data_IF_345136942597
#
_entry.id   IF_345136942597
#
_cell.length_a   1.000
_cell.length_b   1.000
_cell.length_c   1.000
_cell.angle_alpha   90.00
_cell.angle_beta   90.00
_cell.angle_gamma   90.00
#
_symmetry.space_group_name_H-M   'P 1'
#
loop_
_entity.id
_entity.type
_entity.pdbx_description
1 polymer ?
#
# COMPACT_ATOMS: atom_id res chain seq x y z
N UNK A 1 -0.09 43.70 13.47
CA UNK A 1 0.24 42.44 14.15
C UNK A 1 0.54 40.98 13.14
N UNK A 2 1.82 40.62 12.66
CA UNK A 2 2.32 39.51 11.92
C UNK A 2 1.84 37.95 12.88
N UNK A 3 0.86 37.40 12.58
CA UNK A 3 0.87 36.34 13.20
C UNK A 3 2.26 35.15 12.81
N UNK A 4 2.34 34.36 14.09
CA UNK A 4 3.71 33.73 14.32
C UNK A 4 3.24 32.81 13.96
N UNK A 5 4.50 31.56 13.54
CA UNK A 5 4.34 30.04 12.93
C UNK A 5 3.50 29.35 14.09
N UNK A 6 3.58 29.56 15.34
CA UNK A 6 3.07 28.86 16.36
C UNK A 6 1.50 29.78 16.37
N UNK A 7 1.11 30.92 16.01
CA UNK A 7 0.32 31.19 15.69
C UNK A 7 -0.71 31.26 14.98
N UNK A 8 -0.45 30.64 13.85
CA UNK A 8 -0.93 29.67 12.73
C UNK A 8 -1.27 27.97 12.99
N UNK A 9 -0.09 27.57 13.31
CA UNK A 9 -0.44 26.21 13.56
C UNK A 9 -1.28 25.96 14.74
N UNK A 10 -1.09 26.56 15.72
CA UNK A 10 -2.48 26.14 16.81
C UNK A 10 -3.57 27.10 16.72
N UNK A 11 -3.81 28.09 15.71
CA UNK A 11 -5.18 28.44 15.21
C UNK A 11 -5.98 27.43 15.40
N UNK A 12 -7.29 27.53 16.17
CA UNK A 12 -8.42 26.70 15.46
C UNK A 12 -9.05 26.76 14.40
N UNK A 13 -8.64 25.73 12.87
CA UNK A 13 -9.68 25.75 11.77
C UNK A 13 -10.69 24.93 12.28
N UNK A 14 -11.67 25.77 11.40
CA UNK A 14 -13.37 25.65 11.28
C UNK A 14 -13.02 23.59 11.69
N UNK A 15 -13.89 23.24 12.73
CA UNK A 15 -13.99 21.70 12.63
C UNK A 15 -15.00 21.85 11.49
N UNK A 16 -14.14 21.06 9.79
CA UNK A 16 -15.26 20.53 9.29
C UNK A 16 -16.20 19.21 9.94
N UNK A 17 -17.57 19.92 9.74
CA UNK A 17 -18.40 19.11 10.28
C UNK A 17 -18.70 18.05 9.02
N UNK A 18 -18.47 16.79 9.71
CA UNK A 18 -18.02 15.51 8.72
C UNK A 18 -20.29 15.24 8.86
N UNK A 19 -21.02 14.80 7.49
CA UNK A 19 -22.42 14.65 7.35
C UNK A 19 -22.31 13.13 7.63
N UNK A 20 -23.05 13.13 8.66
CA UNK A 20 -23.53 11.40 8.94
C UNK A 20 -24.77 10.75 8.07
N UNK A 21 -24.22 9.94 7.27
CA UNK A 21 -24.99 8.89 6.38
C UNK A 21 -25.88 8.19 7.12
N UNK A 22 -25.98 8.10 7.89
CA UNK A 22 -26.89 7.52 9.10
C UNK A 22 -28.39 8.27 9.40
N UNK A 23 -27.64 9.53 9.86
CA UNK A 23 -28.71 10.47 10.03
C UNK A 23 -29.73 10.86 8.36
N UNK A 24 -28.86 10.69 7.31
CA UNK A 24 -29.51 11.48 5.91
C UNK A 24 -30.39 10.12 5.58
N UNK A 25 -30.26 8.77 5.56
CA UNK A 25 -30.58 7.35 5.31
C UNK A 25 -31.79 7.27 4.92
N UNK A 26 -32.58 7.82 5.78
CA UNK A 26 -34.07 7.66 5.52
C UNK A 26 -34.91 9.16 4.64
N UNK A 27 -34.27 9.80 4.52
CA UNK A 27 -34.60 10.94 3.37
C UNK A 27 -34.43 11.25 2.28
N UNK A 28 -33.05 10.58 2.19
CA UNK A 28 -32.40 11.36 0.50
C UNK A 28 -32.29 9.78 -0.35
N UNK A 29 -32.28 9.90 -1.59
CA UNK A 29 -32.00 8.99 -2.25
C UNK A 29 -30.53 8.38 -2.53
N UNK A 30 -30.78 7.45 -3.48
CA UNK A 30 -29.30 6.57 -3.33
C UNK A 30 -28.06 7.47 -3.59
N UNK A 31 -28.09 8.23 -4.64
CA UNK A 31 -27.10 9.18 -5.15
C UNK A 31 -27.16 10.39 -4.36
N UNK A 32 -27.89 11.52 -3.57
CA UNK A 32 -27.61 12.01 -2.78
C UNK A 32 -27.27 11.29 -1.17
N UNK A 33 -26.91 10.28 -0.72
CA UNK A 33 -26.36 9.50 -0.04
C UNK A 33 -25.13 8.96 -0.49
N UNK A 34 -24.69 8.85 -1.83
CA UNK A 34 -23.33 8.40 -2.18
C UNK A 34 -22.72 9.81 -2.37
N UNK A 35 -23.74 11.09 -2.55
CA UNK A 35 -23.31 12.10 -3.04
C UNK A 35 -22.42 12.94 -1.80
N UNK A 36 -23.32 12.87 -0.25
CA UNK A 36 -22.77 13.22 1.02
C UNK A 36 -21.97 11.90 1.44
N UNK A 37 -21.45 10.59 1.25
CA UNK A 37 -20.00 9.73 1.35
C UNK A 37 -19.19 11.11 0.56
N UNK A 38 -19.05 11.21 -0.48
CA UNK A 38 -17.96 12.05 -1.39
C UNK A 38 -17.77 13.76 -0.46
N UNK A 39 -18.78 14.13 -0.14
CA UNK A 39 -18.82 15.18 0.99
C UNK A 39 -17.90 15.02 2.26
N UNK A 40 -18.01 14.05 3.08
CA UNK A 40 -17.43 13.76 4.16
C UNK A 40 -15.51 13.04 3.83
N UNK A 41 -15.91 12.32 2.95
CA UNK A 41 -14.17 11.89 2.23
C UNK A 41 -13.63 13.09 1.80
N UNK A 42 -13.86 14.46 0.98
CA UNK A 42 -13.35 15.23 0.81
C UNK A 42 -12.91 16.47 2.05
N UNK A 43 -13.95 16.27 2.96
CA UNK A 43 -13.56 16.86 4.51
C UNK A 43 -12.41 16.45 5.19
N UNK A 44 -12.63 15.25 4.71
CA UNK A 44 -11.38 14.31 6.11
C UNK A 44 -10.01 14.22 4.73
N UNK A 45 -10.11 14.86 3.29
CA UNK A 45 -8.82 15.31 2.56
C UNK A 45 -8.67 16.35 3.40
N UNK A 46 -9.37 17.53 3.13
CA UNK A 46 -8.84 18.86 3.80
C UNK A 46 -8.19 18.75 5.30
N UNK A 47 -8.71 17.62 5.75
CA UNK A 47 -7.98 17.43 7.56
C UNK A 47 -6.73 16.91 7.70
N UNK A 48 -6.86 15.73 6.34
CA UNK A 48 -5.35 14.88 5.91
C UNK A 48 -4.09 15.94 5.32
N UNK A 49 -4.42 16.77 4.42
CA UNK A 49 -3.85 17.96 3.54
C UNK A 49 -3.17 18.97 5.14
N UNK A 50 -4.09 19.06 5.91
CA UNK A 50 -3.44 19.84 7.32
C UNK A 50 -2.08 19.11 8.08
N UNK A 51 -2.74 18.02 8.37
CA UNK A 51 -1.94 16.75 9.11
C UNK A 51 -0.51 17.43 7.95
N UNK A 52 -0.95 16.87 7.11
CA UNK A 52 0.92 16.61 6.29
C UNK A 52 1.20 17.61 6.39
N UNK A 53 0.76 18.89 5.96
CA UNK A 53 1.51 20.27 6.10
C UNK A 53 2.47 20.58 7.52
N UNK A 54 1.52 20.32 8.64
CA UNK A 54 2.17 20.01 9.77
C UNK A 54 3.24 19.53 10.10
N UNK A 55 3.04 18.10 10.11
CA UNK A 55 4.13 17.20 9.57
C UNK A 55 5.77 17.89 8.92
N UNK A 56 5.54 18.33 7.26
CA UNK A 56 5.99 19.25 6.87
C UNK A 56 6.92 20.12 6.98
N UNK A 57 5.98 20.83 8.65
CA UNK A 57 6.47 22.02 8.99
C UNK A 57 7.97 21.72 9.92
N UNK A 58 7.27 19.91 10.63
CA UNK A 58 8.08 19.40 11.89
C UNK A 58 9.22 18.95 11.43
N UNK A 59 9.31 18.23 10.22
CA UNK A 59 10.18 17.79 9.25
C UNK A 59 11.52 19.12 8.63
N UNK A 60 10.72 20.15 8.70
CA UNK A 60 12.02 20.77 8.00
C UNK A 60 12.49 21.85 9.81
N UNK A 61 11.89 21.77 10.55
CA UNK A 61 12.36 22.02 11.61
C UNK A 61 13.37 21.11 12.29
N UNK A 62 13.12 20.06 12.09
CA UNK A 62 13.95 19.32 12.65
C UNK A 62 15.31 19.30 11.71
N UNK A 63 15.00 19.13 10.36
CA UNK A 63 16.37 19.48 9.59
C UNK A 63 17.22 20.50 10.29
N UNK A 64 16.93 21.53 9.84
CA UNK A 64 17.31 22.66 10.35
C UNK A 64 17.87 22.44 11.71
N UNK A 65 17.49 22.11 12.85
CA UNK A 65 17.90 21.78 14.09
C UNK A 65 18.96 20.61 14.02
N UNK A 66 18.89 19.87 12.89
CA UNK A 66 19.77 18.90 12.42
C UNK A 66 19.80 17.31 13.58
N UNK A 67 18.03 17.08 13.69
CA UNK A 67 17.47 16.40 14.25
C UNK A 67 17.61 14.68 13.02
N UNK A 68 17.68 13.89 13.34
CA UNK A 68 17.25 12.82 12.15
C UNK A 68 15.85 12.56 11.91
N UNK A 69 16.01 12.17 10.51
CA UNK A 69 14.31 12.14 10.19
C UNK A 69 13.41 11.14 11.39
N UNK A 70 12.42 12.13 11.42
CA UNK A 70 11.28 10.71 12.41
C UNK A 70 10.36 9.92 11.70
N UNK A 71 10.38 8.63 11.53
CA UNK A 71 9.69 7.44 10.85
C UNK A 71 8.15 7.45 11.47
N UNK A 72 7.97 7.84 12.42
CA UNK A 72 6.45 7.90 12.76
C UNK A 72 5.88 9.54 11.97
N UNK A 73 6.39 10.15 11.67
CA UNK A 73 5.78 11.29 10.39
C UNK A 73 5.51 10.53 9.14
N UNK A 74 6.65 10.00 8.43
CA UNK A 74 6.38 9.32 7.36
C UNK A 74 4.74 8.11 7.69
N UNK A 75 4.77 7.40 8.47
CA UNK A 75 3.93 6.26 8.94
C UNK A 75 2.76 6.76 9.03
N UNK A 76 2.25 8.49 9.52
CA UNK A 76 1.51 9.33 9.87
C UNK A 76 0.44 9.81 8.35
N UNK A 77 1.40 10.30 7.70
CA UNK A 77 1.11 10.29 6.00
C UNK A 77 0.66 9.36 5.24
N UNK A 78 1.62 7.65 5.68
CA UNK A 78 1.10 6.81 5.20
C UNK A 78 -0.73 6.42 5.36
N UNK A 79 -0.80 6.27 6.82
CA UNK A 79 -1.88 5.95 7.27
C UNK A 79 -3.18 6.96 7.20
N UNK A 80 -2.80 8.19 6.71
CA UNK A 80 -4.23 9.32 6.56
C UNK A 80 -4.68 8.76 5.41
N UNK A 81 -3.87 8.45 4.50
CA UNK A 81 -3.59 7.86 2.80
C UNK A 81 -4.15 6.91 2.67
N UNK A 82 -3.97 5.85 3.35
CA UNK A 82 -4.64 4.56 3.45
C UNK A 82 -6.02 4.70 3.84
N UNK A 83 -6.65 5.30 5.04
CA UNK A 83 -7.26 5.60 5.66
C UNK A 83 -8.44 6.19 4.52
N UNK A 84 -7.96 7.28 4.05
CA UNK A 84 -9.17 7.98 2.62
C UNK A 84 -9.61 7.22 1.59
N UNK A 85 -8.51 6.35 1.53
CA UNK A 85 -8.45 5.36 0.33
C UNK A 85 -9.31 4.04 0.70
N UNK A 86 -9.15 3.86 1.22
CA UNK A 86 -10.50 2.88 2.44
C UNK A 86 -12.03 3.12 2.43
N UNK A 87 -11.96 3.82 2.71
CA UNK A 87 -13.59 5.32 2.38
C UNK A 87 -14.04 5.30 1.12
N UNK A 88 -13.09 5.49 0.17
CA UNK A 88 -13.01 5.80 -1.29
C UNK A 88 -13.76 4.41 -1.95
N UNK A 89 -12.75 3.01 -1.66
CA UNK A 89 -13.11 1.66 -2.16
C UNK A 89 -14.34 1.66 -1.85
N UNK A 90 -15.16 1.92 -0.65
CA UNK A 90 -15.71 1.57 0.16
C UNK A 90 -17.33 2.16 -0.33
N UNK A 91 -17.15 3.24 -1.04
CA UNK A 91 -18.22 4.10 -1.82
C UNK A 91 -17.79 3.63 -3.49
N UNK A 92 -16.85 3.67 -3.72
CA UNK A 92 -16.82 2.77 -5.35
C UNK A 92 -17.15 1.55 -5.80
N UNK A 93 -17.02 0.52 -4.85
CA UNK A 93 -17.76 -0.62 -4.90
C UNK A 93 -19.63 -1.01 -4.60
N UNK A 94 -20.55 0.57 -4.18
CA UNK A 94 -21.33 0.95 -4.21
C UNK A 94 -21.65 1.94 -5.74
N UNK A 95 -20.63 2.26 -6.01
CA UNK A 95 -21.25 3.24 -7.42
C UNK A 95 -20.72 2.59 -8.22
N UNK A 96 -19.94 1.45 -9.01
CA UNK A 96 -19.25 0.58 -9.79
C UNK A 96 -19.50 -0.64 -9.56
N UNK A 97 -19.38 -1.39 -8.67
CA UNK A 97 -19.86 -3.10 -8.36
C UNK A 97 -21.16 -3.13 -7.89
N UNK A 98 -21.39 -3.97 -7.28
CA UNK A 98 -22.91 -4.66 -6.65
C UNK A 98 -23.09 -4.65 -5.30
N UNK A 99 -22.16 -3.56 -4.76
CA UNK A 99 -22.75 -3.23 -3.13
C UNK A 99 -23.67 -2.35 -3.57
N UNK A 100 -24.65 -2.88 -2.06
CA UNK A 100 -25.91 -1.71 -1.71
C UNK A 100 -25.61 -0.94 -0.77
N UNK A 101 -26.35 0.41 -1.19
CA UNK A 101 -26.52 1.31 -0.38
C UNK A 101 -27.54 1.37 0.55
N UNK A 102 -27.25 0.78 1.09
CA UNK A 102 -28.32 0.13 2.68
C UNK A 102 -27.84 0.94 4.24
N UNK A 103 -28.42 0.78 4.89
CA UNK A 103 -29.00 1.31 6.41
C UNK A 103 -26.90 1.03 6.93
N UNK A 104 -26.60 -0.69 6.67
CA UNK A 104 -25.19 -1.08 7.14
C UNK A 104 -24.49 -0.80 6.89
N UNK A 105 -24.53 -0.19 5.15
CA UNK A 105 -23.70 0.55 4.36
C UNK A 105 -23.01 2.49 4.99
N UNK A 106 -24.34 2.83 5.60
CA UNK A 106 -24.23 3.77 6.10
C UNK A 106 -23.46 3.86 7.68
N UNK A 107 -23.76 3.12 8.34
CA UNK A 107 -23.79 2.60 9.72
C UNK A 107 -22.19 2.94 9.91
N UNK A 108 -21.46 1.69 8.57
CA UNK A 108 -20.10 1.43 8.66
C UNK A 108 -19.16 2.40 8.46
N UNK A 109 -20.17 3.01 7.37
CA UNK A 109 -19.56 4.33 6.68
C UNK A 109 -18.85 5.60 8.14
N UNK A 110 -20.18 6.13 8.35
CA UNK A 110 -19.91 6.83 9.61
C UNK A 110 -18.86 6.63 11.02
N UNK A 111 -18.99 4.98 10.98
CA UNK A 111 -18.05 4.42 11.85
C UNK A 111 -16.76 4.77 11.38
N UNK A 112 -16.25 4.46 10.39
CA UNK A 112 -14.86 4.55 10.15
C UNK A 112 -14.40 5.77 9.95
N UNK A 113 -15.37 6.89 9.38
CA UNK A 113 -15.23 8.06 9.29
C UNK A 113 -14.69 8.88 10.37
N UNK A 114 -15.75 8.46 11.74
CA UNK A 114 -15.44 8.78 13.18
C UNK A 114 -13.79 8.22 13.58
N UNK A 115 -13.45 7.14 13.09
CA UNK A 115 -12.15 6.34 13.79
C UNK A 115 -10.76 7.27 13.11
N UNK A 116 -11.13 7.98 11.67
CA UNK A 116 -10.31 8.78 10.74
C UNK A 116 -10.10 9.63 11.28
N UNK A 117 -10.99 10.66 11.87
CA UNK A 117 -11.31 11.92 12.37
C UNK A 117 -10.47 12.18 13.55
N UNK A 118 -10.93 10.43 14.83
CA UNK A 118 -9.67 10.76 15.88
C UNK A 118 -8.61 10.72 15.55
N UNK A 119 -8.62 9.75 14.56
CA UNK A 119 -6.92 9.06 14.69
C UNK A 119 -5.94 10.55 14.21
N UNK A 120 -6.56 11.20 13.23
CA UNK A 120 -6.27 12.84 12.49
C UNK A 120 -6.07 13.63 13.42
N UNK A 121 -7.33 14.07 13.92
CA UNK A 121 -6.71 14.89 15.12
C UNK A 121 -5.97 14.65 16.19
N UNK A 122 -5.95 13.36 16.73
CA UNK A 122 -4.20 13.08 17.57
C UNK A 122 -3.32 13.41 16.60
N UNK A 123 -2.78 13.22 15.53
CA UNK A 123 -1.77 13.36 14.92
C UNK A 123 -1.48 14.79 14.67
N UNK A 124 -2.55 15.59 14.72
CA UNK A 124 -2.63 16.98 14.42
C UNK A 124 -2.54 17.62 15.79
N UNK A 125 -2.90 17.40 16.80
CA UNK A 125 -2.71 17.71 18.42
C UNK A 125 -1.05 17.32 18.72
N UNK A 126 -0.51 16.03 18.27
CA UNK A 126 0.86 15.90 18.82
C UNK A 126 2.03 17.16 18.07
N UNK A 127 1.61 16.78 16.40
CA UNK A 127 2.85 17.86 15.68
C UNK A 127 2.56 19.01 16.42
N UNK A 128 1.45 19.14 16.80
CA UNK A 128 1.39 20.81 17.25
C UNK A 128 2.19 20.96 18.47
N UNK A 129 1.45 20.25 19.34
CA UNK A 129 2.86 20.28 20.85
C UNK A 129 4.13 20.54 20.38
N UNK A 130 5.05 19.41 19.33
CA UNK A 130 6.12 19.35 18.97
C UNK A 130 6.68 20.62 18.43
N UNK A 131 6.21 20.73 17.28
CA UNK A 131 6.39 22.52 16.60
C UNK A 131 6.31 23.61 17.89
N UNK A 132 5.62 23.65 18.63
CA UNK A 132 5.76 24.49 19.61
C UNK A 132 6.80 24.52 20.54
N UNK A 133 6.97 23.48 21.19
CA UNK A 133 8.02 23.05 21.88
C UNK A 133 9.40 23.59 21.31
N UNK A 134 9.81 22.89 19.89
CA UNK A 134 11.21 23.37 19.14
C UNK A 134 11.24 24.83 19.08
N UNK A 135 9.77 25.39 18.37
CA UNK A 135 9.78 26.84 18.29
C UNK A 135 10.83 27.62 18.43
N UNK A 136 10.96 27.61 19.66
CA UNK A 136 11.71 28.46 20.92
C UNK A 136 13.63 28.36 20.16
N UNK A 137 13.94 27.48 19.56
CA UNK A 137 15.06 27.07 19.35
C UNK A 137 15.49 27.72 17.68
N UNK A 138 14.38 28.49 17.27
CA UNK A 138 14.54 28.67 15.78
C UNK A 138 14.59 30.37 15.89
N UNK A 139 16.02 30.58 14.66
CA UNK A 139 16.11 32.07 14.52
C UNK A 139 14.61 32.68 13.90
N UNK A 140 14.62 34.20 13.66
CA UNK A 140 13.62 34.73 13.19
C UNK A 140 13.36 34.54 11.99
N UNK A 141 14.69 34.36 11.07
CA UNK A 141 14.64 34.24 9.75
C UNK A 141 13.56 33.09 9.21
N UNK A 142 14.32 31.76 9.56
CA UNK A 142 13.62 30.62 9.34
C UNK A 142 12.38 30.87 10.16
N UNK A 143 11.72 31.50 11.11
CA UNK A 143 10.40 31.75 11.58
C UNK A 143 9.60 32.15 10.27
N UNK A 144 9.99 33.05 9.49
CA UNK A 144 9.35 33.97 9.06
C UNK A 144 9.22 32.96 7.56
N UNK A 145 10.29 32.33 7.44
CA UNK A 145 10.12 30.99 6.04
C UNK A 145 9.30 30.61 6.55
N UNK A 146 9.00 29.69 7.73
CA UNK A 146 8.25 28.41 8.19
C UNK A 146 6.53 29.04 7.94
N UNK A 147 6.39 30.92 8.40
CA UNK A 147 5.12 31.21 8.64
C UNK A 147 4.95 31.43 7.20
N UNK A 148 5.73 31.86 5.61
CA UNK A 148 5.37 32.14 4.89
C UNK A 148 4.84 30.45 4.05
N UNK A 149 6.00 29.53 4.29
CA UNK A 149 5.53 28.25 4.22
C UNK A 149 4.20 28.11 4.82
N UNK A 150 3.65 28.01 6.09
CA UNK A 150 2.60 27.94 6.59
C UNK A 150 1.07 28.14 6.23
N UNK A 151 1.43 29.69 5.30
CA UNK A 151 0.08 30.34 4.87
C UNK A 151 -0.52 29.86 3.47
N UNK A 152 0.98 29.02 2.79
CA UNK A 152 0.45 28.51 1.08
C UNK A 152 -0.56 27.63 1.26
N UNK A 153 -1.62 27.70 0.03
CA UNK A 153 -2.82 26.86 -0.16
C UNK A 153 -2.36 25.86 -0.19
N UNK A 154 -3.47 24.55 0.60
CA UNK A 154 -3.17 23.84 0.43
C UNK A 154 -3.70 23.05 -0.65
N UNK A 155 -2.63 22.78 -1.57
CA UNK A 155 -3.43 22.13 -3.12
C UNK A 155 -3.61 20.60 -2.39
N UNK A 156 -4.99 19.91 -3.01
CA UNK A 156 -5.35 19.13 -2.38
C UNK A 156 -4.95 18.47 -4.14
N UNK A 157 -3.90 17.50 -4.36
CA UNK A 157 -3.59 16.71 -5.37
C UNK A 157 -4.47 15.86 -6.21
N UNK A 158 -5.68 15.42 -5.12
CA UNK A 158 -6.43 14.54 -5.97
C UNK A 158 -7.67 15.03 -7.31
N UNK A 159 -8.00 16.37 -6.87
CA UNK A 159 -8.42 17.39 -7.51
C UNK A 159 -7.74 18.32 -8.84
N UNK A 160 -6.26 17.71 -8.63
CA UNK A 160 -5.54 18.97 -10.12
C UNK A 160 -4.99 17.84 -10.59
N UNK A 161 -4.29 16.92 -10.47
CA UNK A 161 -3.61 16.07 -11.10
C UNK A 161 -3.92 15.45 -12.37
N UNK A 162 -4.55 15.59 -13.26
CA UNK A 162 -5.08 15.18 -14.70
C UNK A 162 -3.49 14.34 -14.99
N UNK A 163 -3.59 13.06 -14.32
CA UNK A 163 -2.38 12.26 -15.46
C UNK A 163 -2.76 11.75 -16.70
N UNK A 164 -2.88 12.61 -17.83
CA UNK A 164 -3.46 12.39 -19.10
C UNK A 164 -4.25 11.30 -18.88
N UNK A 165 -5.00 11.32 -18.28
CA UNK A 165 -6.57 10.84 -18.48
C UNK A 165 -8.12 11.39 -18.96
N UNK A 166 -8.15 10.90 -20.25
CA UNK A 166 -9.53 11.55 -20.61
C UNK A 166 -10.74 11.82 -19.68
N UNK A 167 -11.24 13.07 -19.50
CA UNK A 167 -12.24 13.12 -19.01
C UNK A 167 -13.76 13.87 -19.42
N UNK A 168 -14.77 13.34 -18.63
CA UNK A 168 -16.15 13.54 -19.27
C UNK A 168 -16.50 15.00 -18.86
N UNK A 169 -16.55 15.55 -17.53
CA UNK A 169 -17.16 16.56 -16.99
C UNK A 169 -17.27 17.74 -17.78
N UNK A 170 -15.95 18.52 -18.15
CA UNK A 170 -15.71 19.76 -18.70
C UNK A 170 -16.73 19.43 -20.28
N UNK A 171 -16.78 18.54 -20.85
CA UNK A 171 -17.68 18.35 -21.97
C UNK A 171 -18.97 17.75 -22.24
N UNK A 172 -19.36 17.44 -20.81
CA UNK A 172 -20.46 16.04 -20.86
C UNK A 172 -21.84 16.51 -21.47
N UNK A 173 -21.83 18.22 -21.40
CA UNK A 173 -23.61 18.62 -21.29
C UNK A 173 -23.38 18.86 -22.96
N UNK A 174 -22.21 18.44 -23.77
CA UNK A 174 -22.30 18.44 -25.17
C UNK A 174 -22.13 17.17 -25.66
N UNK A 175 -21.46 16.23 -25.16
CA UNK A 175 -21.18 14.90 -25.85
C UNK A 175 -22.23 13.75 -26.19
N UNK A 176 -22.01 13.44 -27.20
CA UNK A 176 -22.78 12.48 -27.38
C UNK A 176 -22.95 10.81 -26.82
N UNK A 177 -23.62 10.21 -26.54
CA UNK A 177 -23.52 8.86 -25.95
C UNK A 177 -22.40 7.85 -26.48
N UNK A 178 -22.09 7.95 -27.67
CA UNK A 178 -20.86 7.03 -28.18
C UNK A 178 -19.83 7.75 -27.89
N UNK A 179 -19.65 8.96 -28.13
CA UNK A 179 -18.58 9.77 -27.24
C UNK A 179 -18.27 9.68 -25.95
N UNK A 180 -19.34 9.41 -25.49
CA UNK A 180 -19.12 9.33 -23.53
C UNK A 180 -18.82 8.42 -23.69
N UNK A 181 -18.85 6.55 -24.20
CA UNK A 181 -18.13 5.53 -24.51
C UNK A 181 -17.01 5.30 -24.52
N UNK A 182 -16.87 6.20 -25.85
CA UNK A 182 -15.35 5.95 -25.87
C UNK A 182 -14.36 6.68 -25.16
N UNK A 183 -14.80 7.92 -24.87
CA UNK A 183 -14.12 8.65 -23.79
C UNK A 183 -13.88 7.68 -22.18
N UNK A 184 -14.49 7.28 -22.01
CA UNK A 184 -14.92 6.16 -20.84
C UNK A 184 -13.88 4.83 -20.53
N UNK A 185 -13.76 4.48 -21.98
CA UNK A 185 -12.69 3.31 -22.82
C UNK A 185 -11.66 3.92 -22.85
N UNK A 186 -11.15 5.06 -22.90
CA UNK A 186 -10.18 6.02 -23.63
C UNK A 186 -9.48 6.01 -22.14
N UNK A 187 -10.45 6.41 -21.05
CA UNK A 187 -10.17 6.92 -19.29
C UNK A 187 -9.62 5.28 -18.53
N UNK A 188 -9.82 4.18 -19.21
CA UNK A 188 -9.79 2.98 -18.59
C UNK A 188 -8.47 2.55 -19.47
N UNK A 189 -7.91 2.66 -20.50
CA UNK A 189 -7.08 2.90 -21.27
C UNK A 189 -5.88 2.63 -20.40
N UNK A 190 -6.14 4.57 -20.55
CA UNK A 190 -4.85 5.50 -20.22
C UNK A 190 -4.59 4.58 -18.85
N UNK A 191 -4.88 4.39 -17.33
CA UNK A 191 -4.56 3.91 -16.71
C UNK A 191 -4.15 2.21 -16.72
N UNK A 192 -4.78 1.37 -17.05
CA UNK A 192 -3.96 0.20 -18.13
C UNK A 192 -3.14 0.57 -18.60
N UNK A 193 -2.58 1.27 -19.44
CA UNK A 193 -0.94 1.84 -19.83
C UNK A 193 -0.01 2.13 -19.02
N UNK A 194 -0.68 3.10 -18.22
CA UNK A 194 -0.06 3.39 -16.38
C UNK A 194 0.61 2.12 -15.66
N UNK A 195 -0.31 0.98 -15.53
CA UNK A 195 -0.43 0.29 -14.94
C UNK A 195 0.69 -0.92 -15.57
N UNK A 196 0.75 -0.76 -16.71
CA UNK A 196 1.59 -1.80 -17.53
C UNK A 196 3.18 -1.19 -17.15
N UNK A 197 3.60 -0.09 -17.32
CA UNK A 197 4.38 1.28 -16.63
C UNK A 197 5.09 0.62 -15.37
N UNK A 198 4.15 1.06 -14.60
CA UNK A 198 4.48 0.33 -13.24
C UNK A 198 5.32 -0.82 -13.05
N UNK A 199 4.54 -2.06 -14.11
CA UNK A 199 4.82 -3.42 -13.59
C UNK A 199 6.08 -3.62 -14.48
N UNK A 200 6.82 -2.93 -15.28
CA UNK A 200 7.78 -3.22 -15.96
C UNK A 200 9.02 -2.66 -15.31
N UNK A 201 8.47 -1.36 -14.24
CA UNK A 201 9.61 -0.96 -13.23
C UNK A 201 9.48 -1.53 -12.40
N UNK A 202 8.30 -1.53 -11.22
CA UNK A 202 8.75 -3.34 -10.81
C UNK A 202 9.61 -4.56 -10.51
N UNK A 203 9.07 -4.99 -11.97
CA UNK A 203 10.04 -6.11 -12.55
C UNK A 203 11.76 -5.49 -12.17
N UNK A 204 11.97 -4.70 -12.78
CA UNK A 204 13.53 -3.79 -13.13
C UNK A 204 14.20 -3.81 -11.31
N UNK A 205 13.33 -2.76 -10.86
CA UNK A 205 13.73 -3.21 -9.30
C UNK A 205 13.49 -4.18 -8.19
N UNK A 206 12.95 -5.24 -8.91
CA UNK A 206 13.35 -6.44 -8.25
C UNK A 206 14.59 -6.53 -7.41
N UNK A 207 15.98 -6.49 -7.72
CA UNK A 207 16.72 -6.46 -6.98
C UNK A 207 17.02 -5.89 -5.92
N UNK A 208 16.37 -4.74 -5.86
CA UNK A 208 16.33 -3.71 -4.42
C UNK A 208 14.93 -5.03 -3.40
N UNK A 209 14.66 -5.45 -3.84
CA UNK A 209 13.33 -6.86 -3.00
C UNK A 209 13.82 -6.80 -1.60
N UNK A 210 13.46 -6.31 -0.35
CA UNK A 210 13.38 -6.70 0.69
C UNK A 210 14.59 -5.65 1.61
N UNK A 211 15.21 -4.56 0.51
CA UNK A 211 15.78 -3.73 0.55
C UNK A 211 15.22 -2.64 1.26
N UNK A 212 15.42 -1.78 2.74
CA UNK A 212 14.30 -0.76 3.30
C UNK A 212 15.15 0.56 2.75
N UNK A 213 15.42 0.91 1.57
CA UNK A 213 16.27 1.90 1.13
C UNK A 213 15.44 3.34 1.26
N UNK A 214 14.03 3.20 2.45
CA UNK A 214 13.20 4.62 2.53
C UNK A 214 12.04 3.94 2.72
N UNK A 215 11.06 4.86 3.18
CA UNK A 215 9.79 4.51 3.05
C UNK A 215 8.76 3.83 2.72
N UNK A 216 9.09 3.85 1.43
CA UNK A 216 8.24 2.89 0.47
C UNK A 216 9.42 1.62 0.18
N UNK A 217 8.85 0.29 -0.31
CA UNK A 217 9.42 -0.96 -0.72
C UNK A 217 9.24 -1.51 -1.59
N UNK A 218 9.72 -1.78 -2.51
CA UNK A 218 9.40 -2.83 -3.63
C UNK A 218 8.15 -3.51 -3.44
N UNK A 219 8.28 -4.19 -2.32
CA UNK A 219 7.09 -5.57 -2.54
C UNK A 219 5.69 -4.36 -2.08
N UNK A 220 6.28 -3.61 -1.29
CA UNK A 220 4.89 -2.52 -0.66
C UNK A 220 4.29 -1.95 -1.45
N UNK A 221 5.15 -1.28 -2.91
CA UNK A 221 4.79 -0.81 -4.17
C UNK A 221 4.01 -1.74 -4.53
N UNK A 222 4.47 -3.36 -4.84
CA UNK A 222 3.60 -4.36 -5.58
C UNK A 222 2.05 -4.41 -5.18
N UNK A 223 2.21 -4.51 -3.95
CA UNK A 223 1.22 -5.38 -3.43
C UNK A 223 0.37 -3.98 -3.10
N UNK A 224 0.35 -2.94 -3.59
CA UNK A 224 -0.53 -1.66 -3.38
C UNK A 224 -0.74 -1.43 -5.25
N UNK A 225 -0.01 -2.03 -5.67
CA UNK A 225 -0.31 -2.41 -7.17
C UNK A 225 -1.43 -3.44 -7.36
N UNK A 226 -1.67 -4.32 -7.08
CA UNK A 226 -2.70 -5.11 -6.42
C UNK A 226 -4.03 -4.93 -6.00
N UNK A 227 -3.97 -3.79 -4.92
CA UNK A 227 -5.44 -3.41 -4.94
C UNK A 227 -5.93 -2.48 -6.32
N UNK A 228 -4.97 -1.48 -6.61
CA UNK A 228 -5.25 -0.26 -7.49
C UNK A 228 -5.54 -1.60 -9.08
N UNK A 229 -4.96 -2.63 -9.27
CA UNK A 229 -5.95 -3.65 -10.49
C UNK A 229 -7.68 -3.93 -10.05
N UNK A 230 -7.27 -4.05 -8.67
CA UNK A 230 -9.05 -4.26 -7.99
C UNK A 230 -10.21 -3.13 -8.19
N UNK A 231 -9.24 -2.12 -8.36
CA UNK A 231 -10.01 -0.56 -8.32
C UNK A 231 -10.59 -0.70 -9.73
N UNK A 232 -9.17 -1.05 -10.91
CA UNK A 232 -9.63 -1.12 -12.12
C UNK A 232 -10.42 -1.85 -12.63
N UNK A 233 -10.24 -3.00 -12.01
CA UNK A 233 -11.63 -4.25 -12.55
C UNK A 233 -13.18 -3.38 -12.07
N UNK A 234 -12.99 -2.56 -10.80
CA UNK A 234 -14.54 -2.57 -10.58
C UNK A 234 -14.66 -1.10 -11.48
N UNK A 235 -13.99 -0.62 -12.36
CA UNK A 235 -14.52 0.56 -12.73
C UNK A 235 -14.55 -0.10 -14.16
N UNK A 236 -14.15 -1.14 -14.96
CA UNK A 236 -14.12 -1.63 -16.21
C UNK A 236 -15.43 -3.07 -15.65
N UNK A 237 -15.81 -3.28 -14.77
CA UNK A 237 -17.03 -4.16 -14.79
C UNK A 237 -18.17 -3.31 -14.63
N UNK A 238 -18.22 -1.76 -14.65
CA UNK A 238 -18.97 -0.85 -14.77
C UNK A 238 -19.49 -0.46 -15.91
N UNK A 239 -18.23 -0.25 -16.78
CA UNK A 239 -18.16 0.26 -18.31
C UNK A 239 -19.01 -1.02 -19.05
N UNK A 240 -18.37 -2.21 -19.64
CA UNK A 240 -18.37 -3.11 -19.78
C UNK A 240 -20.45 -4.07 -19.69
N UNK A 241 -20.71 -3.47 -18.45
CA UNK A 241 -21.66 -4.00 -17.56
C UNK A 241 -22.98 -3.50 -17.82
N UNK A 242 -22.39 -2.12 -17.63
CA UNK A 242 -23.72 -1.27 -17.25
C UNK A 242 -23.48 -0.12 -18.37
N UNK A 243 -22.32 0.30 -19.24
CA UNK A 243 -22.63 0.78 -20.25
C UNK A 243 -22.95 0.51 -21.56
N UNK A 244 -22.54 -0.77 -21.92
CA UNK A 244 -22.55 -1.47 -23.25
C UNK A 244 -24.07 -2.08 -23.31
N UNK A 245 -25.00 -2.16 -22.04
CA UNK A 245 -26.25 -2.72 -21.87
C UNK A 245 -27.27 -1.68 -22.66
N UNK A 246 -27.27 -1.52 -24.14
CA UNK A 246 -27.79 -0.78 -24.88
C UNK A 246 -29.83 -1.40 -25.10
N UNK A 247 -29.85 -1.24 -24.02
CA UNK A 247 -31.77 -1.75 -23.69
C UNK A 247 -32.02 -1.93 -25.01
N UNK A 248 -31.92 -2.49 -26.09
CA UNK A 248 -33.13 -2.75 -27.27
C UNK A 248 -34.68 -3.41 -26.80
N UNK A 249 -36.07 -2.65 -26.39
CA UNK A 249 -36.62 -3.05 -26.13
C UNK A 249 -37.68 -3.07 -27.35
N UNK A 250 -38.15 -3.92 -27.83
CA UNK A 250 -38.87 -4.27 -28.67
C UNK A 250 -38.30 -3.52 -30.47
N UNK A 251 -37.52 -3.61 -30.65
CA UNK A 251 -36.69 -2.91 -31.81
C UNK A 251 -36.45 -1.72 -32.06
N UNK A 252 -36.93 -1.21 -31.03
CA UNK A 252 -36.57 0.51 -30.79
C UNK A 252 -35.56 0.78 -29.93
N UNK A 253 -34.09 1.56 -30.83
CA UNK A 253 -33.23 1.96 -29.60
C UNK A 253 -33.99 3.44 -29.09
N UNK A 254 -34.28 3.07 -27.30
CA UNK A 254 -34.15 4.38 -26.71
C UNK A 254 -33.35 5.69 -27.27
N UNK A 255 -33.11 6.56 -27.63
CA UNK A 255 -32.53 7.30 -28.23
C UNK A 255 -31.92 8.45 -26.98
N UNK A 256 -32.86 8.41 -26.26
CA UNK A 256 -32.99 10.09 -25.89
C UNK A 256 -32.55 10.09 -24.19
N UNK A 257 -32.08 8.79 -23.80
CA UNK A 257 -31.84 8.74 -22.30
C UNK A 257 -30.10 8.45 -22.40
N UNK A 258 -29.58 9.72 -22.07
CA UNK A 258 -27.60 9.51 -21.71
C UNK A 258 -27.18 8.21 -21.13
N UNK A 259 -26.51 7.56 -21.42
CA UNK A 259 -25.81 6.30 -21.37
C UNK A 259 -25.61 6.09 -19.51
N UNK A 260 -24.79 7.55 -19.68
CA UNK A 260 -24.21 7.84 -17.88
C UNK A 260 -24.99 9.35 -17.32
N UNK A 261 -25.24 9.39 -16.29
CA UNK A 261 -26.18 10.19 -15.45
C UNK A 261 -24.74 11.61 -15.31
N UNK A 262 -24.78 12.79 -14.85
CA UNK A 262 -23.81 13.96 -14.95
C UNK A 262 -22.73 13.29 -13.53
N UNK A 263 -23.82 13.08 -12.74
CA UNK A 263 -23.07 12.12 -11.08
C UNK A 263 -22.65 11.36 -11.62
N UNK A 264 -22.67 9.96 -12.17
CA UNK A 264 -21.83 9.01 -12.17
C UNK A 264 -20.82 9.50 -12.98
N UNK A 265 -20.66 10.26 -14.29
CA UNK A 265 -19.39 10.48 -15.14
C UNK A 265 -18.62 11.71 -13.82
N UNK A 266 -19.02 12.42 -13.21
CA UNK A 266 -17.88 13.42 -12.31
C UNK A 266 -17.48 12.43 -11.19
N UNK A 267 -18.35 11.27 -11.06
CA UNK A 267 -17.36 9.79 -9.57
C UNK A 267 -16.69 9.11 -10.72
N UNK A 268 -17.67 9.08 -11.83
CA UNK A 268 -16.09 8.03 -12.80
C UNK A 268 -14.70 9.04 -12.67
N UNK A 269 -14.71 9.58 -13.36
CA UNK A 269 -13.96 11.13 -13.32
C UNK A 269 -12.76 11.13 -12.57
N UNK A 270 -13.72 11.07 -11.40
CA UNK A 270 -12.91 11.27 -10.20
C UNK A 270 -12.20 9.70 -9.81
N UNK A 271 -12.83 8.66 -9.74
CA UNK A 271 -12.33 7.39 -9.23
C UNK A 271 -11.05 7.16 -10.04
N UNK A 272 -11.36 7.77 -11.65
CA UNK A 272 -10.42 7.42 -12.64
C UNK A 272 -8.78 8.39 -12.38
N UNK A 273 -8.90 9.48 -12.29
CA UNK A 273 -7.96 10.40 -11.59
C UNK A 273 -7.34 9.90 -10.30
N UNK A 274 -7.87 9.53 -9.79
CA UNK A 274 -7.55 9.14 -8.15
C UNK A 274 -6.49 8.30 -8.47
N UNK A 275 -7.09 7.05 -9.31
CA UNK A 275 -5.94 5.74 -9.72
C UNK A 275 -5.15 5.93 -10.53
N UNK A 276 -4.98 6.82 -11.73
CA UNK A 276 -3.95 7.33 -12.19
C UNK A 276 -2.71 7.73 -11.33
N UNK A 277 -3.36 8.51 -10.79
CA UNK A 277 -2.56 9.54 -9.73
C UNK A 277 -1.76 8.87 -8.57
N UNK A 278 -2.13 7.49 -8.06
CA UNK A 278 -2.10 6.32 -7.33
C UNK A 278 -0.70 5.66 -8.23
N UNK A 279 -1.05 5.21 -9.34
CA UNK A 279 -0.26 4.47 -10.20
C UNK A 279 1.03 5.44 -10.39
N UNK A 280 0.86 6.61 -11.05
CA UNK A 280 2.31 7.59 -11.10
C UNK A 280 3.18 7.66 -10.35
N UNK A 281 2.63 7.87 -8.51
CA UNK A 281 2.85 7.68 -7.09
C UNK A 281 3.73 6.23 -7.19
N UNK A 282 3.54 5.26 -7.67
CA UNK A 282 4.02 4.35 -7.59
C UNK A 282 5.19 4.39 -8.58
N UNK A 283 4.43 4.36 -10.20
CA UNK A 283 6.19 4.65 -11.21
C UNK A 283 7.14 5.81 -10.41
N UNK A 284 7.04 6.95 -9.65
CA UNK A 284 7.86 8.02 -9.20
C UNK A 284 8.73 6.90 -8.26
N UNK A 285 7.89 6.11 -7.32
CA UNK A 285 8.84 5.21 -6.57
C UNK A 285 9.93 4.54 -7.19
N UNK A 286 8.83 3.38 -7.98
CA UNK A 286 10.15 3.23 -8.61
C UNK A 286 11.05 3.28 -9.50
N UNK A 287 11.01 4.48 -9.88
CA UNK A 287 11.67 5.07 -10.22
C UNK A 287 13.26 5.39 -9.25
N UNK A 288 13.40 5.50 -8.20
CA UNK A 288 14.11 5.76 -7.70
C UNK A 288 15.05 4.61 -7.15
N UNK A 289 14.73 3.42 -7.55
CA UNK A 289 15.31 1.86 -7.59
C UNK A 289 15.53 1.55 -8.84
N UNK A 290 15.75 2.69 -9.82
CA UNK A 290 16.53 2.42 -11.27
C UNK A 290 17.69 2.79 -11.60
N UNK A 291 18.62 2.51 -10.07
CA UNK A 291 19.96 2.59 -10.08
C UNK A 291 20.86 0.83 -10.60
N UNK A 292 21.50 0.94 -11.35
CA UNK A 292 22.13 -0.28 -11.25
C UNK A 292 22.76 -1.25 -10.12
N UNK A 293 21.79 -1.66 -9.28
CA UNK A 293 21.90 -2.43 -8.31
C UNK A 293 22.58 -3.57 -8.62
N UNK A 294 23.38 -4.22 -8.07
CA UNK A 294 24.21 -5.61 -8.97
C UNK A 294 23.48 -6.65 -8.75
N UNK A 295 23.71 -7.25 -9.90
CA UNK A 295 22.44 -8.86 -10.22
C UNK A 295 22.65 -9.50 -9.32
N UNK A 296 21.81 -9.81 -8.17
CA UNK A 296 21.97 -11.10 -7.68
C UNK A 296 21.28 -11.74 -8.95
N UNK A 297 21.69 -12.84 -9.07
CA UNK A 297 21.41 -13.89 -10.36
C UNK A 297 20.19 -14.02 -10.09
N UNK A 298 18.96 -12.89 -10.76
CA UNK A 298 17.41 -13.58 -10.86
C UNK A 298 17.26 -14.69 -11.63
N UNK A 299 17.48 -16.37 -11.15
CA UNK A 299 17.58 -16.98 -12.16
C UNK A 299 16.26 -17.47 -12.71
N UNK A 300 16.26 -17.74 -14.08
CA UNK A 300 15.22 -17.72 -15.17
C UNK A 300 14.44 -18.66 -15.39
N UNK A 301 13.45 -18.97 -16.31
CA UNK A 301 13.09 -20.21 -16.75
C UNK A 301 12.00 -20.99 -15.68
N UNK A 302 11.57 -20.71 -14.96
CA UNK A 302 10.76 -21.70 -14.19
C UNK A 302 9.50 -21.90 -14.94
N UNK A 303 8.61 -22.75 -15.19
CA UNK A 303 7.55 -23.11 -15.57
C UNK A 303 6.65 -22.74 -14.21
N UNK A 304 5.60 -21.67 -15.02
CA UNK A 304 4.66 -21.13 -14.43
C UNK A 304 4.26 -22.14 -13.01
N UNK A 305 4.53 -22.73 -12.27
CA UNK A 305 3.73 -23.06 -10.93
C UNK A 305 2.62 -22.35 -10.37
N UNK A 306 1.66 -23.64 -10.20
CA UNK A 306 0.20 -22.95 -9.62
C UNK A 306 0.93 -21.94 -8.47
N UNK A 307 -0.06 -20.62 -8.34
CA UNK A 307 0.57 -19.79 -7.55
C UNK A 307 0.50 -20.09 -5.87
N UNK A 308 -0.64 -20.91 -5.48
CA UNK A 308 -0.71 -21.62 -4.05
C UNK A 308 0.14 -22.36 -4.12
N UNK A 309 0.30 -23.37 -4.51
CA UNK A 309 1.86 -24.45 -4.45
C UNK A 309 3.25 -23.80 -4.26
N UNK A 310 3.07 -22.50 -5.32
CA UNK A 310 4.54 -21.35 -4.74
C UNK A 310 4.40 -20.90 -3.49
N UNK A 311 3.21 -20.77 -3.17
CA UNK A 311 3.77 -19.97 -1.89
C UNK A 311 3.63 -20.77 -0.44
N UNK A 312 2.82 -21.91 -0.78
CA UNK A 312 2.59 -23.23 0.30
C UNK A 312 4.31 -23.50 0.22
N UNK A 313 5.46 -23.53 -0.54
CA UNK A 313 6.58 -24.09 -0.38
C UNK A 313 7.33 -22.83 0.45
N UNK A 314 6.80 -21.57 -0.58
CA UNK A 314 7.98 -20.68 0.15
C UNK A 314 7.57 -20.32 1.51
N UNK A 315 6.64 -20.64 2.10
CA UNK A 315 6.34 -20.42 3.50
C UNK A 315 7.00 -21.42 4.79
N UNK A 316 7.05 -22.57 3.77
CA UNK A 316 8.05 -23.88 4.31
C UNK A 316 9.11 -23.44 4.41
N UNK A 317 9.97 -22.64 3.54
CA UNK A 317 10.78 -22.62 3.44
C UNK A 317 11.64 -21.37 4.10
N UNK A 318 10.27 -20.38 4.21
CA UNK A 318 10.34 -19.02 5.22
C UNK A 318 10.78 -19.66 6.89
N UNK A 319 9.53 -20.90 7.28
CA UNK A 319 9.91 -21.15 8.32
C UNK A 319 11.28 -21.61 8.22
N UNK A 320 11.86 -22.21 7.40
CA UNK A 320 13.24 -22.85 7.97
C UNK A 320 14.25 -22.19 8.24
N UNK A 321 14.13 -20.86 7.07
CA UNK A 321 14.98 -19.61 7.38
C UNK A 321 14.82 -18.71 8.48
N UNK A 322 13.81 -18.69 8.93
CA UNK A 322 13.91 -18.28 10.73
C UNK A 322 14.23 -19.04 11.41
N UNK A 323 13.85 -20.49 11.45
CA UNK A 323 14.83 -21.59 12.25
C UNK A 323 16.23 -21.37 12.22
N UNK A 324 16.65 -21.48 11.14
CA UNK A 324 18.34 -21.29 11.01
C UNK A 324 18.70 -20.41 11.58
N UNK A 325 18.11 -19.03 11.20
CA UNK A 325 18.13 -17.61 11.85
C UNK A 325 18.39 -17.49 13.72
N UNK A 326 17.47 -17.82 14.06
CA UNK A 326 17.39 -18.16 15.82
C UNK A 326 18.36 -19.24 16.14
N UNK A 327 18.84 -20.22 15.53
CA UNK A 327 19.76 -20.92 16.07
C UNK A 327 21.36 -20.60 15.85
N UNK A 328 21.27 -19.96 14.93
CA UNK A 328 22.86 -19.10 14.85
C UNK A 328 22.86 -17.90 16.30
N UNK A 329 21.98 -17.00 15.90
CA UNK A 329 21.89 -16.48 17.05
C UNK A 329 22.14 -17.07 18.35
N UNK A 330 21.09 -18.07 18.92
CA UNK A 330 21.35 -18.52 19.94
C UNK A 330 22.69 -19.41 20.23
N UNK A 331 23.65 -19.76 19.23
CA UNK A 331 24.81 -20.30 19.05
C UNK A 331 26.05 -19.04 19.35
N UNK A 332 26.05 -17.79 18.98
CA UNK A 332 26.39 -16.74 19.04
C UNK A 332 26.31 -16.15 20.74
N UNK A 333 24.92 -16.37 21.07
CA UNK A 333 24.88 -15.70 22.56
C UNK A 333 25.85 -16.97 22.94
N UNK A 334 25.63 -17.97 23.26
CA UNK A 334 26.93 -18.83 23.88
C UNK A 334 28.00 -18.08 24.02
N UNK A 335 28.74 -17.86 22.51
CA UNK A 335 30.46 -17.73 21.94
C UNK A 335 30.27 -16.00 22.83
N UNK A 336 29.49 -15.69 22.69
CA UNK A 336 29.75 -14.18 23.16
C UNK A 336 29.68 -14.14 24.52
N UNK A 337 28.92 -14.85 25.95
CA UNK A 337 29.46 -15.27 26.74
C UNK A 337 30.59 -16.24 27.18
N UNK A 338 31.03 -16.86 26.51
CA UNK A 338 32.57 -17.24 26.40
C UNK A 338 33.24 -16.61 26.55
N UNK A 339 32.94 -15.28 25.77
CA UNK A 339 34.38 -14.56 25.56
C UNK A 339 35.08 -14.61 24.25
N UNK A 340 34.63 -15.33 23.54
CA UNK A 340 35.51 -15.46 22.19
C UNK A 340 35.03 -14.41 20.73
N UNK A 341 36.04 -14.22 20.77
CA UNK A 341 35.97 -12.61 19.63
C UNK A 341 35.81 -13.36 18.63
N UNK A 342 35.62 -14.33 17.92
CA UNK A 342 35.41 -15.27 17.03
C UNK A 342 33.71 -15.01 16.49
N UNK A 343 33.19 -15.12 17.70
CA UNK A 343 31.24 -15.02 17.69
C UNK A 343 31.00 -13.16 17.13
N UNK A 344 31.89 -12.62 16.91
CA UNK A 344 31.44 -11.33 16.40
C UNK A 344 31.89 -10.83 14.82
N UNK A 345 33.16 -11.57 14.56
CA UNK A 345 33.61 -11.92 13.38
C UNK A 345 32.60 -12.96 12.44
N UNK A 346 31.92 -13.63 12.97
CA UNK A 346 31.23 -14.72 12.11
C UNK A 346 29.96 -14.18 11.28
N UNK A 347 29.76 -13.07 12.04
CA UNK A 347 27.90 -12.53 11.67
C UNK A 347 28.48 -11.40 10.57
N UNK A 348 30.15 -9.98 10.61
CA UNK A 348 30.04 -9.51 9.76
C UNK A 348 29.63 -10.06 8.27
N UNK A 349 29.78 -11.14 7.97
CA UNK A 349 30.11 -11.51 6.97
C UNK A 349 28.40 -11.85 6.12
N UNK A 350 27.68 -11.17 7.38
CA UNK A 350 26.47 -11.58 6.99
C UNK A 350 25.92 -10.12 6.79
N UNK A 351 24.73 -9.74 5.73
CA UNK A 351 23.91 -8.84 5.60
C UNK A 351 22.70 -9.32 6.62
N UNK A 352 22.31 -9.70 7.45
CA UNK A 352 20.96 -9.83 8.40
C UNK A 352 19.93 -8.80 8.45
N UNK A 353 20.44 -7.98 7.81
CA UNK A 353 18.83 -6.87 7.72
C UNK A 353 18.95 -7.31 6.01
N UNK A 354 19.60 -7.31 5.19
CA UNK A 354 18.61 -7.83 3.66
C UNK A 354 17.86 -8.90 3.98
N UNK A 355 18.51 -10.35 4.81
CA UNK A 355 17.81 -11.48 4.91
C UNK A 355 16.45 -11.41 5.75
N UNK A 356 16.27 -10.45 6.26
CA UNK A 356 14.86 -10.15 7.50
C UNK A 356 14.25 -9.17 6.38
N UNK A 357 15.15 -8.41 5.42
CA UNK A 357 14.28 -7.72 4.68
C UNK A 357 13.08 -8.22 3.46
N UNK A 358 14.11 -9.51 2.91
CA UNK A 358 13.82 -10.62 1.74
C UNK A 358 12.42 -11.38 2.45
N UNK A 359 12.72 -11.84 3.56
CA UNK A 359 11.34 -12.22 4.46
C UNK A 359 10.29 -11.37 4.70
N UNK A 360 10.38 -10.36 4.73
CA UNK A 360 9.01 -9.29 5.54
C UNK A 360 8.59 -9.21 4.05
N UNK A 361 9.22 -8.54 2.93
CA UNK A 361 9.15 -8.48 1.85
C UNK A 361 7.91 -9.37 1.00
N UNK A 362 8.68 -10.92 1.33
CA UNK A 362 8.01 -11.86 0.75
C UNK A 362 6.60 -11.99 1.36
N UNK A 363 6.73 -11.94 2.86
CA UNK A 363 5.31 -12.14 3.47
C UNK A 363 4.01 -11.13 2.83
N UNK A 364 4.78 -9.97 3.17
CA UNK A 364 3.58 -8.85 2.74
C UNK A 364 3.14 -9.03 1.23
N UNK A 365 3.79 -9.70 0.68
CA UNK A 365 3.08 -10.28 -0.89
C UNK A 365 2.47 -10.93 -1.03
N UNK A 366 3.19 -12.14 -0.47
CA UNK A 366 2.33 -13.30 -0.30
C UNK A 366 0.58 -13.07 0.38
N UNK A 367 0.65 -12.58 1.16
CA UNK A 367 -0.45 -12.29 2.13
C UNK A 367 -1.91 -11.63 1.59
N UNK A 368 -1.53 -10.86 0.60
CA UNK A 368 -2.15 -10.12 -0.07
C UNK A 368 -2.34 -10.92 -1.42
N UNK A 369 -1.87 -11.83 -1.67
CA UNK A 369 -2.28 -12.43 -3.23
C UNK A 369 -2.84 -13.79 -2.64
N UNK A 370 -2.76 -14.32 -1.68
CA UNK A 370 -3.60 -15.23 -0.43
C UNK A 370 -4.36 -14.70 -0.25
N UNK A 371 -4.15 -13.85 0.47
CA UNK A 371 -6.12 -13.23 0.74
C UNK A 371 -6.92 -12.75 -0.66
N UNK A 372 -6.38 -12.80 -1.93
CA UNK A 372 -7.20 -12.35 -3.06
C UNK A 372 -7.96 -13.82 -3.80
N UNK A 373 -6.59 -14.64 -3.60
CA UNK A 373 -7.39 -15.87 -3.99
C UNK A 373 -8.52 -16.55 -3.10
N UNK A 374 -8.21 -16.81 -2.01
CA UNK A 374 -8.66 -17.18 -0.72
C UNK A 374 -10.37 -16.63 -0.82
N UNK A 375 -10.39 -15.07 -0.97
CA UNK A 375 -11.57 -13.96 -0.42
C UNK A 375 -12.29 -14.15 -1.76
N UNK A 376 -11.55 -13.54 -2.69
CA UNK A 376 -12.00 -13.24 -4.41
C UNK A 376 -11.83 -13.83 -5.61
N UNK A 377 -11.35 -15.20 -5.60
CA UNK A 377 -11.52 -16.10 -6.85
C UNK A 377 -9.95 -15.13 -7.38
N UNK A 378 -9.46 -14.62 -6.97
CA UNK A 378 -7.76 -14.15 -7.69
C UNK A 378 -8.01 -12.99 -8.56
N UNK A 379 -9.07 -12.23 -8.39
CA UNK A 379 -9.82 -11.31 -9.41
C UNK A 379 -8.54 -10.08 -9.56
N UNK A 380 -7.79 -10.02 -8.14
CA UNK A 380 -7.20 -8.27 -9.05
C UNK A 380 -5.77 -9.24 -9.42
N UNK A 381 -5.27 -10.35 -8.86
CA UNK A 381 -4.53 -11.20 -9.51
C UNK A 381 -4.50 -11.54 -10.99
N UNK A 382 -5.81 -11.58 -11.31
CA UNK A 382 -5.68 -12.18 -12.71
C UNK A 382 -5.62 -10.61 -13.30
N UNK A 383 -6.31 -9.42 -12.60
CA UNK A 383 -6.47 -8.47 -13.39
C UNK A 383 -5.30 -8.03 -13.50
N UNK A 384 -3.99 -7.86 -12.63
CA UNK A 384 -3.05 -7.13 -12.38
C UNK A 384 -2.09 -8.22 -13.51
N UNK A 385 -2.43 -9.50 -13.86
CA UNK A 385 -1.46 -10.27 -14.87
C UNK A 385 -1.03 -11.11 -13.65
N UNK A 386 -1.23 -12.83 -13.66
CA UNK A 386 -0.68 -14.06 -13.07
C UNK A 386 0.91 -13.98 -13.23
N UNK A 387 0.96 -14.33 -14.93
CA UNK A 387 2.14 -13.67 -15.11
C UNK A 387 3.26 -13.13 -14.35
N UNK A 388 3.25 -11.97 -14.34
CA UNK A 388 3.97 -11.19 -13.37
C UNK A 388 3.67 -11.61 -11.81
N UNK A 389 2.41 -11.73 -10.96
CA UNK A 389 2.78 -12.22 -9.55
C UNK A 389 3.53 -13.10 -9.68
N UNK A 390 3.02 -14.22 -10.38
CA UNK A 390 4.25 -15.62 -10.06
C UNK A 390 5.87 -14.97 -10.24
N UNK A 391 6.22 -14.25 -11.30
CA UNK A 391 7.18 -13.75 -11.44
C UNK A 391 7.87 -13.23 -9.91
N UNK A 392 7.19 -12.22 -10.27
CA UNK A 392 7.86 -11.42 -8.44
C UNK A 392 7.79 -12.52 -7.24
N UNK A 393 6.58 -13.29 -7.08
CA UNK A 393 6.72 -14.36 -6.14
C UNK A 393 7.81 -15.26 -6.23
N UNK A 394 8.19 -15.95 -7.33
CA UNK A 394 9.38 -16.44 -7.52
C UNK A 394 10.63 -15.81 -7.14
N UNK A 395 10.62 -15.09 -7.78
CA UNK A 395 12.16 -14.16 -7.39
C UNK A 395 12.22 -13.79 -5.38
N UNK A 396 11.37 -13.42 -4.75
CA UNK A 396 11.21 -13.25 -3.52
C UNK A 396 11.48 -14.81 -2.95
N UNK A 397 11.14 -16.05 -3.42
CA UNK A 397 11.03 -17.09 -3.30
C UNK A 397 12.94 -17.44 -3.20
N UNK A 398 13.30 -17.31 -4.44
CA UNK A 398 14.78 -17.68 -4.60
C UNK A 398 15.45 -16.87 -4.01
N UNK A 399 15.33 -15.71 -3.86
CA UNK A 399 15.98 -14.43 -2.47
C UNK A 399 16.16 -15.80 -1.06
N UNK A 400 15.22 -16.01 -0.39
CA UNK A 400 14.78 -16.80 0.61
C UNK A 400 15.73 -18.19 0.47
N UNK A 401 15.61 -18.81 -0.68
CA UNK A 401 16.46 -19.78 -0.91
C UNK A 401 18.08 -19.67 -0.64
N UNK A 402 18.68 -18.55 -1.33
CA UNK A 402 19.84 -18.01 -0.89
C UNK A 402 20.19 -17.91 0.58
N UNK A 403 19.20 -16.69 1.27
CA UNK A 403 19.21 -16.75 2.38
C UNK A 403 19.74 -18.34 3.35
N UNK A 404 18.41 -19.17 3.23
CA UNK A 404 18.44 -20.44 3.97
C UNK A 404 19.68 -21.02 3.60
N UNK A 405 20.67 -20.94 2.74
CA UNK A 405 21.54 -21.49 1.84
C UNK A 405 23.03 -21.12 3.00
N UNK A 406 22.77 -19.40 2.63
CA UNK A 406 24.10 -18.82 3.58
C UNK A 406 23.98 -19.46 4.89
N UNK A 407 22.90 -19.12 5.53
CA UNK A 407 22.60 -19.59 6.88
C UNK A 407 23.02 -21.06 7.31
N UNK A 408 22.83 -21.96 6.71
CA UNK A 408 22.96 -23.49 6.40
C UNK A 408 25.04 -23.47 6.90
N UNK A 409 25.19 -22.90 5.88
CA UNK A 409 26.66 -22.53 6.24
C UNK A 409 27.52 -21.60 7.26
N UNK A 410 26.48 -20.94 7.74
CA UNK A 410 26.75 -20.08 8.82
C UNK A 410 26.43 -21.31 10.19
N UNK A 411 25.56 -21.73 10.24
CA UNK A 411 24.97 -23.02 11.55
C UNK A 411 26.45 -23.85 11.38
N UNK A 412 26.65 -24.19 10.33
CA UNK A 412 27.96 -25.39 10.54
C UNK A 412 29.30 -24.29 10.54
N UNK A 413 29.63 -23.36 10.40
CA UNK A 413 30.78 -22.34 10.59
C UNK A 413 30.58 -22.34 12.65
N UNK A 414 29.15 -21.97 13.32
CA UNK A 414 29.06 -22.05 14.32
C UNK A 414 29.10 -23.18 15.48
N UNK A 415 28.40 -24.45 14.54
CA UNK A 415 28.53 -25.34 15.59
C UNK A 415 30.53 -26.00 15.54
N UNK A 416 31.53 -25.86 14.22
CA UNK A 416 32.48 -25.87 14.98
C UNK A 416 33.55 -25.10 15.55
N UNK A 417 33.03 -23.78 15.62
CA UNK A 417 33.59 -22.70 16.80
C UNK A 417 33.40 -23.49 18.14
N UNK A 418 31.92 -24.32 18.03
CA UNK A 418 31.55 -24.41 19.71
C UNK A 418 32.04 -25.69 20.27
N UNK A 419 32.47 -26.26 19.11
CA UNK A 419 32.65 -27.72 19.11
C UNK A 419 31.68 -28.63 19.16
N UNK A 420 31.01 -28.44 18.28
CA UNK A 420 29.64 -29.56 18.79
C UNK A 420 30.02 -30.67 17.39
N UNK A 421 29.77 -31.55 17.72
CA UNK A 421 29.18 -32.25 16.47
C UNK A 421 27.60 -32.34 16.25
N UNK A 422 27.25 -32.68 14.70
CA UNK A 422 26.57 -31.90 14.10
C UNK A 422 24.98 -32.90 15.06
N UNK A 423 24.88 -33.38 15.24
CA UNK A 423 23.92 -34.63 16.06
C UNK A 423 23.47 -33.72 17.63
N UNK A 424 24.92 -33.57 18.24
CA UNK A 424 24.99 -32.82 19.86
C UNK A 424 24.26 -31.12 19.41
N UNK A 425 24.87 -30.39 18.24
CA UNK A 425 24.33 -29.02 17.91
C UNK A 425 22.71 -29.18 17.38
N UNK A 426 22.00 -30.45 17.06
CA UNK A 426 20.59 -30.36 16.80
C UNK A 426 20.20 -30.36 18.26
N UNK A 427 20.32 -31.55 18.37
CA UNK A 427 19.60 -31.55 20.53
C UNK A 427 19.82 -30.35 21.16
N UNK A 428 20.78 -29.58 20.75
CA UNK A 428 20.75 -28.30 22.04
C UNK A 428 20.46 -26.86 21.14
N UNK A 429 20.20 -27.23 20.22
CA UNK A 429 20.04 -26.37 19.06
C UNK A 429 19.00 -26.78 17.97
N UNK A 430 17.70 -26.71 17.85
CA UNK A 430 16.93 -27.36 17.13
C UNK A 430 16.67 -26.62 15.94
N UNK A 431 16.13 -26.98 14.30
CA UNK A 431 15.94 -26.51 13.44
C UNK A 431 14.44 -27.04 12.97
N UNK A 432 13.27 -26.66 12.70
CA UNK A 432 12.50 -26.81 12.06
C UNK A 432 12.68 -26.65 10.73
N UNK A 433 13.54 -27.79 9.99
CA UNK A 433 13.49 -28.06 8.53
C UNK A 433 12.15 -28.14 7.19
N UNK A 434 12.51 -28.10 6.06
CA UNK A 434 11.19 -28.17 5.04
C UNK A 434 10.45 -29.85 5.17
N UNK A 435 10.74 -30.55 5.56
CA UNK A 435 10.42 -32.00 5.94
C UNK A 435 9.56 -32.11 7.24
N UNK A 436 10.04 -31.45 8.16
CA UNK A 436 9.70 -31.37 9.36
C UNK A 436 8.31 -30.14 9.38
N UNK A 437 8.78 -28.85 8.65
CA UNK A 437 7.54 -27.76 8.78
C UNK A 437 6.31 -28.46 7.51
N UNK A 438 6.80 -28.93 6.10
CA UNK A 438 5.67 -30.04 5.78
C UNK A 438 4.88 -31.01 6.28
N UNK A 439 5.30 -31.66 7.23
CA UNK A 439 4.48 -32.05 8.29
C UNK A 439 4.07 -31.68 9.44
N UNK A 440 4.20 -30.71 9.82
CA UNK A 440 3.83 -29.89 10.88
C UNK A 440 2.35 -29.17 10.21
N UNK A 441 2.42 -28.44 9.46
CA UNK A 441 1.57 -28.04 8.20
C UNK A 441 0.19 -28.74 8.03
N UNK A 442 0.78 -30.06 7.30
CA UNK A 442 -0.16 -31.21 7.35
C UNK A 442 -0.98 -31.75 8.58
N UNK A 443 -0.18 -31.60 9.35
CA UNK A 443 -0.96 -31.90 11.14
C UNK A 443 -2.16 -30.94 11.32
N UNK A 444 -1.55 -29.79 11.57
CA UNK A 444 -2.08 -28.36 11.50
C UNK A 444 -3.93 -28.15 11.23
N UNK A 445 -3.59 -29.03 9.52
CA UNK A 445 -4.71 -28.32 8.79
C UNK A 445 -5.54 -29.68 8.10
N UNK A 446 -5.06 -31.06 8.79
CA UNK A 446 -5.33 -32.25 8.54
C UNK A 446 -6.46 -32.71 9.54
N UNK A 447 -6.49 -31.58 10.79
CA UNK A 447 -7.26 -31.79 11.97
C UNK A 447 -8.74 -30.78 12.02
N UNK A 448 -8.88 -30.15 10.30
CA UNK A 448 -10.17 -29.37 10.56
C UNK A 448 -10.56 -30.03 9.16
N UNK A 449 -10.42 -31.71 8.72
CA UNK A 449 -11.38 -32.60 8.15
C UNK A 449 -11.82 -34.04 8.61
N UNK A 450 -12.15 -33.87 10.03
CA UNK A 450 -12.60 -35.14 11.01
C UNK A 450 -14.05 -34.91 11.29
#
# INVERSE_FOLDING_TARGET
MTRGIVDIVTSQAPTLGVPSLRTSFRKKSREEILNEAHVAINALEQRAGRANRLISIAERIRAYIRLQPDWRYESMKRDHKEDLLMLDRYVDKCLFGDRSVDSAFAKQFDKAVVKYVEGMDTSIAEVKVYITTLEKRLDAEFKAELTSFAKKPIIHSQDTIHVGVPFLRAAYSSMGNDEIKDTVHGALKAVEDLLGIAKTLALRSLPHFGLSDGPESVAGVIRDMLDNAGDLVLLRGYVDNKLSRTKTVMGIKMSNKRVVSSFMAAKFDRATARLAARVQGHISALERFDSPARPHNVGGGGQTRDLESLIRQAKVDLETYRSLFHRAEAMREVLAKQGDPRAVSVLDGIDHFVATGHAGAWDTLAGGIEGDISRRDGVRVNALGRDFVAKVLETGHDLIKGDISTYRQLNTNLEMILGLGTAEAVARFPVVDSNTGQRNWAMRNGANQG
#
